data_IF_054578692908
#
_entry.id   IF_054578692908
#
_cell.length_a   1.000
_cell.length_b   1.000
_cell.length_c   1.000
_cell.angle_alpha   90.00
_cell.angle_beta   90.00
_cell.angle_gamma   90.00
#
_symmetry.space_group_name_H-M   'P 1'
#
loop_
_entity.id
_entity.type
_entity.pdbx_description
1 polymer ?
#
# COMPACT_ATOMS: atom_id res chain seq x y z
N UNK A 1 7.98 -9.36 -35.69
CA UNK A 1 7.09 -8.92 -36.36
C UNK A 1 5.83 -9.24 -34.83
N UNK A 2 5.87 -7.99 -34.06
CA UNK A 2 5.16 -8.42 -32.68
C UNK A 2 3.87 -7.90 -32.91
N UNK A 3 3.08 -8.68 -32.52
CA UNK A 3 1.34 -8.47 -33.03
C UNK A 3 0.88 -8.05 -31.72
N UNK A 4 0.52 -6.30 -32.48
CA UNK A 4 -0.07 -5.67 -31.59
C UNK A 4 -1.67 -6.24 -31.96
N UNK A 5 -2.56 -6.56 -30.64
CA UNK A 5 -3.88 -6.72 -30.88
C UNK A 5 -4.23 -5.42 -29.87
N UNK A 6 -5.21 -4.94 -31.07
CA UNK A 6 -5.99 -3.74 -30.73
C UNK A 6 -6.95 -4.11 -30.21
N UNK A 7 -7.38 -3.33 -29.32
CA UNK A 7 -8.50 -3.30 -28.72
C UNK A 7 -9.73 -3.78 -29.16
N UNK A 8 -10.37 -4.26 -29.06
CA UNK A 8 -11.83 -4.94 -29.67
C UNK A 8 -13.67 -4.06 -29.57
N UNK A 9 -13.14 -3.41 -29.40
CA UNK A 9 -14.56 -1.71 -28.74
C UNK A 9 -13.55 -0.63 -29.84
N UNK A 10 -14.45 0.37 -30.42
CA UNK A 10 -14.49 1.49 -30.07
C UNK A 10 -15.39 1.93 -29.12
N UNK A 11 -14.99 1.99 -27.54
CA UNK A 11 -15.11 1.72 -26.31
C UNK A 11 -15.07 2.87 -25.36
N UNK A 12 -15.53 2.97 -24.30
CA UNK A 12 -14.91 3.26 -22.87
C UNK A 12 -13.65 3.01 -22.43
N UNK A 13 -12.35 3.43 -22.63
CA UNK A 13 -10.81 2.31 -22.00
C UNK A 13 -11.24 2.44 -20.45
N UNK A 14 -10.77 1.40 -19.72
CA UNK A 14 -10.45 1.21 -18.83
C UNK A 14 -9.94 2.34 -17.34
N UNK A 15 -9.43 3.29 -18.29
CA UNK A 15 -8.42 4.70 -17.77
C UNK A 15 -9.89 5.67 -17.91
N UNK A 16 -10.65 5.79 -18.33
CA UNK A 16 -11.71 6.77 -18.95
C UNK A 16 -13.08 6.51 -17.88
N UNK A 17 -13.12 4.97 -17.84
CA UNK A 17 -13.95 4.06 -16.62
C UNK A 17 -13.63 4.64 -15.33
N UNK A 18 -12.71 4.18 -14.92
CA UNK A 18 -12.09 4.87 -13.78
C UNK A 18 -11.98 6.68 -13.63
N UNK A 19 -11.58 7.19 -14.49
CA UNK A 19 -11.24 9.00 -14.27
C UNK A 19 -12.82 9.49 -14.51
N UNK A 20 -13.99 8.85 -15.00
CA UNK A 20 -15.14 8.90 -14.83
C UNK A 20 -15.81 9.11 -13.97
N UNK A 21 -15.38 7.85 -13.05
CA UNK A 21 -15.72 7.23 -11.62
C UNK A 21 -15.70 8.04 -9.93
N UNK A 22 -14.12 8.48 -10.77
CA UNK A 22 -13.80 8.83 -9.70
C UNK A 22 -13.98 10.70 -9.84
N UNK A 23 -14.50 10.94 -11.03
CA UNK A 23 -15.01 12.49 -11.21
C UNK A 23 -17.04 12.40 -10.55
N UNK A 24 -16.85 11.71 -9.83
CA UNK A 24 -18.50 11.21 -9.54
C UNK A 24 -19.53 11.34 -10.56
N UNK A 25 -18.86 10.74 -11.37
CA UNK A 25 -20.09 10.52 -12.73
C UNK A 25 -20.20 8.66 -12.96
N UNK A 26 -21.30 8.61 -13.26
CA UNK A 26 -21.81 7.22 -14.15
C UNK A 26 -20.87 6.85 -14.80
N UNK A 27 -20.00 5.90 -14.77
CA UNK A 27 -19.10 5.60 -15.83
C UNK A 27 -20.32 4.17 -17.04
N UNK A 28 -19.74 3.52 -17.82
CA UNK A 28 -20.29 2.35 -18.53
C UNK A 28 -20.71 1.09 -17.54
N UNK A 29 -20.10 1.32 -16.92
CA UNK A 29 -20.01 0.00 -15.65
C UNK A 29 -18.85 0.87 -14.73
N UNK A 30 -19.07 -0.23 -12.92
CA UNK A 30 -18.23 -0.09 -12.50
C UNK A 30 -16.79 -0.24 -12.73
N UNK A 31 -15.65 0.36 -12.56
CA UNK A 31 -14.24 0.66 -12.67
C UNK A 31 -13.89 -1.08 -11.60
N UNK A 32 -13.09 -2.34 -12.48
CA UNK A 32 -12.39 -3.09 -11.76
C UNK A 32 -11.09 -2.93 -11.58
N UNK A 33 -10.25 -2.97 -10.42
CA UNK A 33 -8.98 -3.50 -9.99
C UNK A 33 -8.87 -4.92 -9.37
N UNK A 34 -7.42 -5.61 -9.90
CA UNK A 34 -7.30 -6.75 -9.15
C UNK A 34 -5.48 -6.68 -9.33
N UNK A 35 -5.41 -6.63 -8.01
CA UNK A 35 -3.60 -6.43 -8.41
C UNK A 35 -2.63 -5.01 -9.09
N UNK A 36 -3.58 -4.18 -9.06
CA UNK A 36 -2.63 -2.60 -9.03
C UNK A 36 -1.86 -2.27 -7.49
N UNK A 37 -2.23 -2.45 -6.08
CA UNK A 37 -1.69 -2.60 -5.16
C UNK A 37 -1.44 -3.90 -4.25
N UNK A 38 -1.17 -3.97 -2.87
CA UNK A 38 -0.93 -4.53 -2.01
C UNK A 38 -2.35 -5.43 -1.83
N UNK A 39 -3.23 -4.00 -0.99
CA UNK A 39 -4.25 -3.84 -0.58
C UNK A 39 -5.55 -3.95 -2.00
N UNK A 40 -5.23 -4.27 -3.05
CA UNK A 40 -6.10 -5.11 -4.46
C UNK A 40 -5.40 -6.23 -4.75
N UNK A 41 -4.19 -6.77 -4.27
CA UNK A 41 -3.73 -8.40 -4.84
C UNK A 41 -4.13 -9.49 -4.37
N UNK A 42 -3.75 -10.66 -4.86
CA UNK A 42 -4.28 -12.05 -4.64
C UNK A 42 -3.31 -12.61 -4.45
N UNK A 43 -2.86 -13.32 -3.43
CA UNK A 43 -2.23 -14.48 -3.14
C UNK A 43 -1.75 -15.75 -4.11
N UNK A 44 -0.75 -15.90 -4.44
CA UNK A 44 0.15 -17.03 -5.55
C UNK A 44 -1.24 -18.41 -5.35
N UNK A 45 -1.46 -18.20 -4.62
CA UNK A 45 -2.54 -19.94 -3.74
C UNK A 45 -3.92 -19.55 -4.67
N UNK A 46 -4.04 -18.30 -4.14
CA UNK A 46 -5.42 -18.26 -4.69
C UNK A 46 -5.49 -17.86 -5.88
N UNK A 47 -4.65 -17.18 -6.71
CA UNK A 47 -4.60 -16.73 -7.93
C UNK A 47 -4.83 -18.33 -8.65
N UNK A 48 -3.48 -19.17 -8.33
CA UNK A 48 -3.34 -20.40 -9.20
C UNK A 48 -5.16 -21.44 -8.96
N UNK A 49 -5.85 -21.26 -8.28
CA UNK A 49 -6.98 -22.01 -7.78
C UNK A 49 -8.53 -21.27 -8.61
N UNK A 50 -8.19 -19.66 -8.68
CA UNK A 50 -8.66 -18.86 -9.86
C UNK A 50 -8.71 -19.22 -10.94
N UNK A 51 -7.38 -19.66 -11.67
CA UNK A 51 -7.02 -19.47 -13.09
C UNK A 51 -7.60 -21.15 -13.70
N UNK A 52 -7.46 -22.00 -12.76
CA UNK A 52 -7.93 -23.65 -12.72
C UNK A 52 -9.35 -23.15 -12.90
N UNK A 53 -10.54 -22.57 -12.23
CA UNK A 53 -12.24 -22.50 -12.06
C UNK A 53 -12.35 -21.33 -13.22
N UNK A 54 -11.29 -20.98 -14.04
CA UNK A 54 -11.71 -20.02 -15.06
C UNK A 54 -11.39 -20.82 -16.19
N UNK A 55 -10.60 -22.26 -15.73
CA UNK A 55 -10.20 -22.84 -17.22
C UNK A 55 -9.20 -22.14 -17.78
N UNK A 56 -8.29 -21.21 -17.10
CA UNK A 56 -6.92 -20.38 -17.72
C UNK A 56 -5.64 -21.36 -17.81
N UNK A 57 -4.87 -21.25 -18.82
CA UNK A 57 -3.61 -22.33 -18.73
C UNK A 57 -2.85 -22.08 -17.69
N UNK A 58 -2.43 -23.47 -16.85
CA UNK A 58 -1.55 -23.54 -15.81
C UNK A 58 -0.42 -22.69 -15.94
N UNK A 59 -0.13 -21.37 -14.94
CA UNK A 59 1.70 -20.77 -15.11
C UNK A 59 2.24 -20.75 -13.81
N UNK A 60 3.80 -20.65 -13.58
CA UNK A 60 4.19 -20.58 -12.44
C UNK A 60 3.70 -18.73 -12.12
N UNK A 61 2.69 -18.79 -11.36
CA UNK A 61 2.81 -16.78 -10.75
C UNK A 61 3.68 -16.23 -10.05
N UNK A 62 4.07 -14.65 -10.62
CA UNK A 62 5.32 -14.08 -10.74
C UNK A 62 4.83 -13.54 -9.66
N UNK A 63 5.54 -13.62 -7.99
CA UNK A 63 5.22 -12.73 -6.73
C UNK A 63 5.75 -11.61 -7.14
N UNK A 64 4.61 -10.16 -6.21
CA UNK A 64 5.62 -9.25 -6.42
C UNK A 64 5.53 -8.80 -5.03
N UNK A 65 5.41 -9.38 -4.05
CA UNK A 65 5.33 -9.14 -2.77
C UNK A 65 5.41 -10.09 -1.90
N UNK A 66 6.53 -10.42 -1.74
CA UNK A 66 7.60 -11.65 -0.84
C UNK A 66 6.44 -11.94 0.66
N UNK A 67 6.17 -10.98 1.53
CA UNK A 67 5.43 -10.72 2.96
C UNK A 67 4.76 -11.44 2.45
N UNK A 68 3.27 -10.86 1.64
CA UNK A 68 1.90 -11.74 1.79
C UNK A 68 2.37 -12.49 0.69
N UNK A 69 2.98 -13.02 -0.09
CA UNK A 69 2.61 -13.77 -1.49
C UNK A 69 1.81 -13.53 -2.26
N UNK A 70 1.95 -12.16 -2.69
CA UNK A 70 1.29 -11.68 -4.01
C UNK A 70 1.40 -11.53 -5.17
N UNK A 71 0.43 -12.22 -5.74
CA UNK A 71 0.89 -12.83 -7.80
C UNK A 71 0.43 -10.91 -8.23
N UNK A 72 1.54 -11.47 -9.42
CA UNK A 72 1.41 -10.15 -10.24
C UNK A 72 -0.01 -10.84 -11.46
N UNK A 73 -1.23 -10.26 -11.42
CA UNK A 73 -1.90 -11.03 -12.23
C UNK A 73 -1.75 -10.85 -14.33
N UNK A 74 -1.47 -11.98 -14.91
CA UNK A 74 -1.30 -12.33 -16.20
C UNK A 74 -1.94 -11.53 -16.96
N UNK A 75 -2.11 -11.13 -18.31
CA UNK A 75 -2.48 -10.10 -19.31
C UNK A 75 -3.88 -11.26 -19.57
N UNK A 76 -3.80 -12.61 -19.27
CA UNK A 76 -4.79 -13.30 -19.96
C UNK A 76 -6.17 -13.45 -19.07
N UNK A 77 -5.47 -13.14 -17.74
CA UNK A 77 -6.52 -12.96 -16.58
C UNK A 77 -7.46 -12.03 -16.34
N UNK A 78 -6.74 -10.79 -16.82
CA UNK A 78 -6.89 -9.57 -16.75
C UNK A 78 -7.68 -9.25 -17.30
N UNK A 79 -7.55 -9.46 -18.94
CA UNK A 79 -8.63 -9.66 -20.40
C UNK A 79 -9.72 -10.23 -19.69
N UNK A 80 -9.60 -11.58 -19.76
CA UNK A 80 -10.68 -12.41 -19.09
C UNK A 80 -11.76 -11.56 -17.94
N UNK A 81 -11.41 -11.07 -16.91
CA UNK A 81 -12.23 -10.43 -15.82
C UNK A 81 -12.93 -8.95 -15.88
N UNK A 82 -11.85 -8.47 -17.20
CA UNK A 82 -11.91 -7.04 -17.31
C UNK A 82 -11.56 -6.11 -16.54
N UNK A 83 -10.39 -6.30 -16.35
CA UNK A 83 -9.92 -5.25 -14.74
C UNK A 83 -8.93 -4.29 -15.99
N UNK A 84 -9.57 -2.88 -15.21
CA UNK A 84 -9.68 -1.63 -15.62
C UNK A 84 -8.13 -0.76 -15.11
N UNK A 85 -7.19 -1.05 -14.39
CA UNK A 85 -5.99 -0.94 -13.75
C UNK A 85 -5.23 -1.62 -13.67
N UNK A 86 -3.96 -0.68 -13.60
CA UNK A 86 -2.93 -1.43 -13.76
C UNK A 86 -1.89 -0.88 -12.32
N UNK A 87 -1.21 -1.64 -11.75
CA UNK A 87 -0.07 -1.18 -10.97
C UNK A 87 1.36 -1.12 -10.65
N UNK A 88 1.62 -0.09 -10.60
CA UNK A 88 2.98 0.20 -10.88
C UNK A 88 3.70 0.16 -9.11
N UNK A 89 4.24 -0.90 -8.93
CA UNK A 89 4.79 -1.18 -7.70
C UNK A 89 6.62 -0.53 -7.68
N UNK A 90 7.26 0.43 -6.97
CA UNK A 90 8.13 0.69 -6.80
C UNK A 90 9.13 -0.07 -5.65
N UNK A 91 10.17 -0.32 -5.93
CA UNK A 91 11.19 -1.55 -5.46
C UNK A 91 11.52 -1.01 -3.46
N UNK A 92 11.17 -1.65 -3.01
CA UNK A 92 11.03 -1.59 -1.32
C UNK A 92 11.19 -2.96 -1.06
N UNK A 93 11.24 -3.17 0.71
CA UNK A 93 11.70 -4.82 1.49
C UNK A 93 10.72 -5.46 1.37
N UNK A 94 9.35 -5.76 0.36
CA UNK A 94 8.47 -6.68 0.39
C UNK A 94 9.20 -7.28 -1.11
N UNK A 95 10.26 -6.49 -2.09
CA UNK A 95 10.56 -7.09 -3.44
C UNK A 95 11.74 -6.68 -3.95
N UNK A 96 12.30 -5.98 -3.08
CA UNK A 96 13.68 -5.79 -3.26
C UNK A 96 14.86 -6.14 -2.16
N UNK A 97 15.72 -7.26 -2.95
CA UNK A 97 17.10 -7.95 -2.32
C UNK A 97 16.42 -8.66 -0.72
N UNK A 98 15.17 -8.99 -0.96
CA UNK A 98 14.59 -10.77 -0.46
C UNK A 98 15.29 -11.71 -0.55
N UNK A 99 16.20 -11.78 0.89
CA UNK A 99 16.76 -13.10 0.70
C UNK A 99 16.26 -14.02 1.78
N UNK A 100 15.51 -15.05 1.60
CA UNK A 100 15.01 -16.14 2.79
C UNK A 100 15.96 -16.98 2.85
N UNK A 101 16.23 -17.12 4.31
CA UNK A 101 17.17 -17.88 4.84
C UNK A 101 15.88 -19.30 6.03
N UNK A 102 16.41 -20.16 5.69
CA UNK A 102 15.66 -21.21 6.77
C UNK A 102 16.34 -20.92 7.97
N UNK A 103 15.84 -21.25 8.99
CA UNK A 103 16.26 -21.24 10.42
C UNK A 103 15.03 -22.43 10.86
N UNK A 104 15.55 -22.61 12.24
CA UNK A 104 15.08 -23.49 13.28
C UNK A 104 14.57 -22.44 14.00
N UNK A 105 13.72 -23.23 15.26
CA UNK A 105 13.42 -22.00 16.69
C UNK A 105 13.66 -22.60 17.37
N UNK A 106 14.98 -22.15 18.39
CA UNK A 106 15.47 -23.20 19.00
C UNK A 106 14.65 -24.12 20.54
N UNK A 107 13.10 -22.86 20.33
CA UNK A 107 12.52 -23.41 21.72
C UNK A 107 11.66 -24.72 20.88
N UNK A 108 11.22 -24.56 19.87
CA UNK A 108 9.93 -25.19 19.60
C UNK A 108 10.67 -26.19 18.52
N UNK A 109 11.28 -26.17 18.19
CA UNK A 109 12.27 -26.67 16.61
C UNK A 109 11.60 -26.95 15.90
N UNK A 110 10.50 -25.80 15.46
CA UNK A 110 9.90 -25.69 14.30
C UNK A 110 10.50 -24.67 12.93
N UNK A 111 10.22 -25.08 12.03
CA UNK A 111 10.97 -24.66 11.07
C UNK A 111 10.19 -23.49 10.38
N UNK A 112 11.06 -22.22 9.72
CA UNK A 112 10.63 -20.87 9.24
C UNK A 112 12.15 -20.54 8.10
N UNK A 113 10.54 -20.04 7.24
CA UNK A 113 11.87 -18.99 6.73
C UNK A 113 11.94 -17.81 6.82
N UNK A 114 13.36 -16.97 6.98
CA UNK A 114 13.32 -15.89 7.78
C UNK A 114 13.75 -14.84 6.55
N UNK A 115 13.78 -13.60 6.14
CA UNK A 115 14.14 -12.72 6.05
C UNK A 115 14.31 -11.12 6.61
N UNK A 116 15.47 -10.31 6.61
CA UNK A 116 15.77 -9.39 7.17
C UNK A 116 16.14 -7.99 6.09
N UNK A 117 15.00 -7.21 6.43
CA UNK A 117 15.18 -6.34 5.21
C UNK A 117 15.71 -5.24 5.58
N UNK A 118 15.44 -3.92 4.36
CA UNK A 118 16.45 -2.89 5.10
C UNK A 118 15.83 -2.00 5.84
N UNK A 119 14.61 -2.03 6.85
CA UNK A 119 14.46 -1.22 7.42
C UNK A 119 15.16 -2.48 8.98
N UNK A 120 15.90 -2.88 9.03
CA UNK A 120 16.18 -3.76 10.28
C UNK A 120 15.17 -5.05 10.47
N UNK A 121 14.13 -4.79 10.29
CA UNK A 121 12.93 -5.61 10.31
C UNK A 121 13.36 -7.46 10.12
N UNK A 122 13.05 -8.32 10.89
CA UNK A 122 13.13 -9.13 10.81
C UNK A 122 11.63 -10.24 10.69
N UNK A 123 11.41 -10.57 9.93
CA UNK A 123 10.55 -11.54 9.07
C UNK A 123 10.49 -12.97 9.23
N UNK A 124 9.76 -13.66 9.90
CA UNK A 124 9.52 -15.34 9.59
C UNK A 124 8.38 -15.66 9.00
N UNK A 125 8.25 -16.64 8.23
CA UNK A 125 6.77 -17.72 7.68
C UNK A 125 7.38 -19.36 8.24
N UNK A 126 6.05 -19.70 8.62
CA UNK A 126 6.10 -20.91 9.18
C UNK A 126 6.40 -21.76 7.77
N UNK A 127 7.39 -23.03 7.64
CA UNK A 127 7.59 -24.11 7.12
C UNK A 127 6.45 -25.58 7.20
N UNK A 128 6.56 -26.08 6.25
CA UNK A 128 6.32 -25.95 4.51
C UNK A 128 5.30 -25.13 4.16
N UNK A 129 4.43 -25.12 5.04
CA UNK A 129 2.67 -24.18 4.39
C UNK A 129 2.67 -22.78 5.06
N UNK A 130 3.24 -22.40 5.54
CA UNK A 130 3.08 -20.95 6.01
C UNK A 130 2.51 -19.79 4.37
N UNK A 131 2.09 -18.98 5.06
CA UNK A 131 1.08 -18.16 3.49
C UNK A 131 1.79 -17.25 3.65
N UNK A 132 2.39 -16.14 4.47
CA UNK A 132 2.71 -15.14 4.43
C UNK A 132 3.93 -14.74 5.62
N UNK A 133 4.64 -13.99 5.35
CA UNK A 133 5.54 -13.29 6.65
C UNK A 133 5.38 -13.09 7.77
N UNK A 134 5.49 -13.26 9.23
CA UNK A 134 4.79 -11.73 9.99
C UNK A 134 5.95 -11.24 10.61
N UNK A 135 5.73 -10.04 11.10
CA UNK A 135 6.98 -9.43 11.85
C UNK A 135 7.56 -10.41 12.59
N UNK A 136 8.59 -10.92 13.61
CA UNK A 136 8.77 -11.08 13.87
C UNK A 136 9.88 -10.60 14.64
N UNK A 137 10.75 -9.50 14.86
CA UNK A 137 11.65 -8.66 15.50
C UNK A 137 11.67 -7.23 14.78
N UNK A 138 11.48 -6.32 15.79
CA UNK A 138 11.35 -5.15 15.21
C UNK A 138 12.53 -4.45 15.79
N UNK A 139 13.58 -3.43 14.62
CA UNK A 139 14.59 -3.06 14.73
C UNK A 139 14.83 -2.13 16.04
N UNK A 140 13.78 -1.52 16.66
CA UNK A 140 13.78 -0.59 17.99
C UNK A 140 12.69 -1.30 19.15
N UNK A 141 12.29 -1.95 19.10
CA UNK A 141 11.41 -2.64 20.16
C UNK A 141 12.60 -2.84 21.31
N UNK A 142 12.93 -1.80 22.19
CA UNK A 142 13.14 -1.72 23.77
C UNK A 142 12.30 -0.67 24.34
N UNK A 143 12.61 -1.08 25.88
CA UNK A 143 12.38 -0.03 26.91
C UNK A 143 12.64 1.17 26.97
N UNK A 144 13.59 1.64 26.66
CA UNK A 144 14.59 2.64 26.95
C UNK A 144 14.58 3.48 25.76
N UNK A 145 14.27 3.01 25.09
CA UNK A 145 14.30 4.01 23.28
C UNK A 145 14.34 5.53 23.75
N UNK A 146 15.51 5.99 23.16
CA UNK A 146 15.88 7.30 23.00
C UNK A 146 15.79 8.19 21.76
N UNK A 147 15.39 9.41 21.32
CA UNK A 147 15.20 10.18 19.82
C UNK A 147 16.45 10.10 19.45
N UNK A 148 17.87 9.78 20.00
CA UNK A 148 18.97 9.36 19.46
C UNK A 148 19.25 7.84 19.05
N UNK A 149 18.52 7.01 19.40
CA UNK A 149 18.43 5.28 18.90
C UNK A 149 17.12 5.54 17.61
N UNK A 150 16.18 6.44 17.59
CA UNK A 150 15.80 6.56 16.11
C UNK A 150 16.61 7.54 15.14
N UNK A 151 17.33 8.40 15.85
CA UNK A 151 17.93 9.42 14.50
C UNK A 151 19.34 8.75 13.93
N UNK A 152 20.13 7.68 14.98
CA UNK A 152 20.89 6.75 14.68
C UNK A 152 20.26 5.44 13.47
N UNK A 153 19.31 5.08 13.74
CA UNK A 153 18.73 3.95 12.88
C UNK A 153 19.19 3.90 11.78
N UNK A 154 19.41 2.63 10.85
CA UNK A 154 19.96 3.03 9.78
C UNK A 154 18.82 2.98 8.55
N UNK A 155 18.61 3.83 8.45
CA UNK A 155 17.11 4.18 7.78
C UNK A 155 17.42 3.91 6.02
N UNK A 156 16.96 3.11 5.31
CA UNK A 156 16.64 2.95 4.17
C UNK A 156 16.98 4.44 2.78
N UNK A 157 17.46 4.46 2.24
CA UNK A 157 17.25 5.45 1.13
C UNK A 157 16.18 5.62 0.06
N UNK A 158 15.54 5.93 0.64
CA UNK A 158 14.25 6.36 -0.18
C UNK A 158 14.23 7.06 -1.56
N UNK A 159 14.83 8.27 -1.60
CA UNK A 159 15.31 8.79 -2.66
C UNK A 159 16.02 8.37 -3.87
N UNK A 160 16.16 6.93 -4.10
CA UNK A 160 17.17 5.89 -4.90
C UNK A 160 16.11 5.96 -6.06
N UNK A 161 16.39 6.83 -7.38
CA UNK A 161 15.96 6.36 -8.51
C UNK A 161 15.63 4.65 -8.94
N UNK A 162 17.00 4.31 -8.86
CA UNK A 162 16.94 2.49 -8.72
C UNK A 162 15.44 2.15 -8.17
N UNK A 163 14.50 2.58 -7.52
CA UNK A 163 13.17 2.38 -6.45
C UNK A 163 12.36 2.41 -7.73
N UNK A 164 12.42 2.93 -9.19
CA UNK A 164 11.31 3.55 -9.77
C UNK A 164 11.51 3.19 -11.10
N UNK A 165 12.95 2.13 -11.73
CA UNK A 165 13.70 2.17 -12.58
C UNK A 165 12.17 0.97 -13.41
N UNK A 166 12.34 1.64 -14.81
CA UNK A 166 11.48 1.29 -15.73
C UNK A 166 9.92 1.33 -15.49
N UNK A 167 9.82 2.02 -14.16
CA UNK A 167 8.33 2.60 -14.32
C UNK A 167 7.26 3.26 -14.96
N UNK A 168 8.44 4.16 -16.06
CA UNK A 168 7.61 4.76 -16.67
C UNK A 168 7.44 4.36 -17.81
N UNK A 169 8.08 3.56 -18.51
CA UNK A 169 8.17 2.83 -19.44
C UNK A 169 6.62 1.73 -19.47
N UNK A 170 7.15 0.97 -18.15
CA UNK A 170 5.39 0.34 -17.92
C UNK A 170 3.95 1.30 -17.81
N UNK A 171 4.23 2.27 -17.27
CA UNK A 171 3.23 3.14 -16.92
C UNK A 171 2.61 3.77 -18.72
N UNK A 172 3.23 4.11 -19.13
CA UNK A 172 3.40 4.58 -20.62
C UNK A 172 2.57 3.29 -21.62
N UNK A 173 3.02 2.14 -21.92
CA UNK A 173 2.19 1.14 -22.14
C UNK A 173 1.00 0.57 -21.53
N UNK A 174 0.68 0.63 -20.59
CA UNK A 174 -0.04 0.03 -19.72
C UNK A 174 -1.24 1.86 -20.10
N UNK A 175 -1.08 3.05 -20.29
CA UNK A 175 -1.65 3.47 -20.73
C UNK A 175 -1.96 3.69 -22.17
N UNK A 176 -1.18 3.43 -23.32
CA UNK A 176 -1.33 3.16 -24.41
C UNK A 176 -2.15 1.74 -24.81
N UNK A 177 -2.44 1.15 -24.06
CA UNK A 177 -3.09 -0.51 -23.85
C UNK A 177 -4.53 0.46 -23.16
N UNK A 178 -5.05 1.29 -22.56
CA UNK A 178 -6.61 2.13 -22.40
C UNK A 178 -6.39 1.88 -20.98
N UNK A 179 -5.04 1.10 -19.79
CA UNK A 179 -5.86 1.25 -18.29
C UNK A 179 -5.59 2.25 -17.97
N UNK A 180 -5.69 2.62 -16.37
CA UNK A 180 -5.55 3.64 -15.29
C UNK A 180 -4.46 2.87 -15.13
N UNK A 181 -3.32 4.07 -14.33
CA UNK A 181 -2.11 3.41 -13.55
C UNK A 181 -2.30 3.95 -12.16
N UNK A 182 -1.92 2.74 -11.59
CA UNK A 182 -1.86 3.15 -9.76
C UNK A 182 -0.43 3.28 -9.53
N UNK A 183 0.06 4.47 -9.14
CA UNK A 183 1.55 4.82 -8.12
C UNK A 183 1.50 4.12 -6.72
N UNK A 184 1.81 2.93 -6.21
CA UNK A 184 2.07 2.61 -4.78
C UNK A 184 2.91 3.71 -3.74
N UNK A 185 2.40 3.77 -2.83
CA UNK A 185 3.59 4.41 -2.24
C UNK A 185 4.94 3.47 -1.34
N UNK A 186 5.83 3.85 -1.12
CA UNK A 186 7.30 3.12 -1.23
C UNK A 186 7.03 2.13 0.32
N UNK A 187 6.27 2.28 1.59
CA UNK A 187 6.03 1.53 2.25
C UNK A 187 4.78 1.69 3.07
N UNK A 188 4.15 1.20 4.32
CA UNK A 188 3.38 1.36 4.76
C UNK A 188 3.17 2.72 5.14
N UNK A 189 1.75 2.90 6.01
CA UNK A 189 2.31 4.04 6.83
C UNK A 189 2.83 4.77 8.13
N UNK A 190 2.14 6.24 8.10
CA UNK A 190 3.10 6.82 9.24
C UNK A 190 3.02 5.88 10.78
N UNK A 191 1.93 5.61 10.70
CA UNK A 191 1.47 4.99 12.22
C UNK A 191 2.00 3.52 11.87
N UNK A 192 1.63 2.85 11.10
CA UNK A 192 1.71 1.38 10.87
C UNK A 192 3.10 0.94 10.92
N UNK A 193 4.00 1.84 9.90
CA UNK A 193 5.53 1.54 9.54
C UNK A 193 6.24 1.81 10.84
N UNK A 194 5.63 3.14 11.86
CA UNK A 194 6.14 3.05 13.06
C UNK A 194 5.78 1.85 14.37
N UNK A 195 5.09 1.34 14.16
CA UNK A 195 4.75 0.49 14.99
C UNK A 195 5.60 -1.48 14.40
N UNK A 196 5.51 -0.69 13.20
CA UNK A 196 6.93 -2.18 12.95
C UNK A 196 8.60 -1.73 13.09
N UNK A 197 8.43 -0.66 13.55
CA UNK A 197 10.38 -0.03 13.90
C UNK A 197 10.24 -0.31 15.38
N UNK A 198 9.45 -0.03 16.35
CA UNK A 198 9.37 -0.10 17.58
C UNK A 198 8.54 -0.99 18.48
N UNK A 199 7.63 -1.54 17.58
CA UNK A 199 6.67 -2.37 18.44
C UNK A 199 5.48 -1.75 18.69
N UNK A 200 4.28 -2.55 18.96
CA UNK A 200 2.91 -1.90 18.85
C UNK A 200 2.76 -1.28 20.20
N UNK A 201 2.91 -1.88 21.51
CA UNK A 201 3.45 -1.42 22.87
C UNK A 201 3.87 -0.29 22.93
N UNK A 202 5.12 -0.24 22.65
CA UNK A 202 6.03 0.68 23.35
C UNK A 202 5.48 1.92 22.25
N UNK A 203 5.00 1.73 20.82
CA UNK A 203 4.55 2.60 19.93
C UNK A 203 2.97 3.71 20.59
N UNK A 204 2.28 2.77 21.07
CA UNK A 204 1.16 3.40 21.71
C UNK A 204 1.72 3.92 23.13
N UNK A 205 2.84 3.21 23.76
CA UNK A 205 2.77 3.70 25.20
C UNK A 205 3.62 5.11 24.77
N UNK A 206 4.63 5.02 24.15
CA UNK A 206 5.02 6.79 24.00
C UNK A 206 3.83 7.43 23.18
N UNK A 207 3.41 7.37 22.37
CA UNK A 207 2.13 8.27 22.22
C UNK A 207 1.38 9.00 23.10
N UNK A 208 1.29 8.07 24.19
CA UNK A 208 0.47 8.82 25.12
C UNK A 208 1.39 9.02 26.31
N UNK A 209 2.56 8.72 26.53
CA UNK A 209 3.57 9.55 27.61
C UNK A 209 4.53 10.32 27.28
N UNK A 210 5.45 10.59 26.31
CA UNK A 210 5.75 10.79 25.59
C UNK A 210 5.67 11.31 23.84
N UNK A 211 4.27 12.16 23.96
CA UNK A 211 3.79 12.64 22.78
C UNK A 211 5.56 13.13 21.20
N UNK A 212 6.64 13.74 22.24
CA UNK A 212 7.44 14.62 21.77
C UNK A 212 8.64 13.52 21.09
N UNK A 213 8.60 12.65 21.83
CA UNK A 213 9.27 11.05 21.61
C UNK A 213 8.66 10.29 19.98
N UNK A 214 7.11 10.18 20.54
CA UNK A 214 6.50 9.74 18.97
C UNK A 214 6.78 10.38 18.15
N UNK A 215 6.79 11.99 18.23
CA UNK A 215 7.21 13.03 16.92
C UNK A 215 8.04 12.58 16.51
N UNK A 216 9.06 12.65 16.85
CA UNK A 216 10.32 12.32 16.37
C UNK A 216 10.38 11.11 14.95
N UNK A 217 9.76 10.09 16.25
CA UNK A 217 9.61 8.90 14.36
C UNK A 217 9.02 8.61 13.43
N UNK A 218 7.72 9.82 14.18
CA UNK A 218 6.60 10.31 12.74
C UNK A 218 7.13 11.08 12.06
N UNK A 219 7.97 11.91 12.27
CA UNK A 219 8.63 13.68 11.34
C UNK A 219 9.76 12.52 10.71
N UNK A 220 10.62 11.38 11.14
CA UNK A 220 12.16 10.47 10.28
C UNK A 220 11.10 10.00 9.48
N UNK A 221 9.97 9.36 9.34
CA UNK A 221 9.27 8.02 8.52
C UNK A 221 8.51 9.08 7.39
N UNK A 222 8.03 10.44 7.85
CA UNK A 222 7.45 11.42 7.26
C UNK A 222 8.39 12.51 6.26
N UNK A 223 9.69 12.52 6.49
CA UNK A 223 10.65 12.52 5.65
C UNK A 223 11.50 11.91 4.70
N UNK A 224 11.14 10.68 5.10
CA UNK A 224 10.88 9.04 4.20
C UNK A 224 10.30 9.19 2.62
N UNK A 225 9.07 9.42 3.64
CA UNK A 225 8.18 9.83 2.29
C UNK A 225 8.15 10.85 1.69
N UNK A 226 8.28 11.25 1.93
CA UNK A 226 8.74 13.17 1.52
C UNK A 226 9.79 12.99 0.32
N UNK A 227 11.32 12.65 0.62
CA UNK A 227 12.11 12.19 -0.12
C UNK A 227 11.96 11.00 -1.43
N UNK A 228 11.22 10.64 -1.34
CA UNK A 228 11.03 9.08 -2.17
C UNK A 228 9.66 9.76 -2.99
N UNK A 229 8.90 10.64 -3.00
CA UNK A 229 7.49 11.65 -3.69
C UNK A 229 8.37 13.13 -4.40
N UNK A 230 9.40 13.52 -3.66
CA UNK A 230 10.23 14.34 -4.63
C UNK A 230 11.27 13.85 -5.88
N UNK A 231 11.73 12.71 -5.19
CA UNK A 231 12.13 11.65 -6.11
C UNK A 231 11.17 11.78 -7.39
N UNK A 232 10.01 10.81 -7.21
CA UNK A 232 9.42 10.10 -8.02
C UNK A 232 8.49 10.60 -8.91
N UNK A 233 7.51 11.65 -8.63
CA UNK A 233 6.85 12.30 -8.60
C UNK A 233 7.26 13.73 -10.16
N UNK A 234 8.30 13.91 -10.16
CA UNK A 234 8.62 15.27 -10.98
C UNK A 234 9.37 13.88 -12.45
N UNK A 235 9.12 12.34 -11.97
CA UNK A 235 9.42 11.34 -13.35
C UNK A 235 8.29 10.41 -13.93
N UNK A 236 7.39 10.34 -12.98
CA UNK A 236 6.31 9.46 -13.11
C UNK A 236 4.83 10.20 -13.29
N UNK A 237 5.02 11.43 -12.49
CA UNK A 237 3.70 12.05 -12.28
C UNK A 237 2.63 12.57 -13.19
N UNK A 238 3.10 13.08 -14.44
CA UNK A 238 2.24 12.70 -15.41
C UNK A 238 1.75 11.65 -16.21
N UNK A 239 2.08 10.35 -15.87
CA UNK A 239 2.02 9.29 -16.32
C UNK A 239 1.13 8.36 -15.47
N UNK A 240 0.86 9.27 -14.33
CA UNK A 240 -0.01 8.19 -13.40
C UNK A 240 -1.14 8.95 -12.71
N UNK A 241 -2.65 7.98 -12.99
CA UNK A 241 -3.58 8.46 -12.62
C UNK A 241 -3.98 8.52 -11.20
N UNK A 242 -3.94 7.53 -10.63
CA UNK A 242 -3.93 7.55 -9.16
C UNK A 242 -2.39 7.42 -7.97
N UNK A 243 -1.89 7.33 -6.98
CA UNK A 243 -1.24 7.35 -5.90
C UNK A 243 -1.86 6.78 -4.87
N UNK A 244 -1.23 6.02 -4.33
CA UNK A 244 -1.99 5.14 -3.46
C UNK A 244 -0.99 5.17 -2.02
N UNK A 245 -1.63 5.27 -1.10
CA UNK A 245 -0.71 5.39 0.47
C UNK A 245 -1.46 4.93 1.17
N UNK A 246 -1.51 3.65 2.33
CA UNK A 246 -1.57 3.18 3.31
C UNK A 246 -1.36 3.43 4.78
N UNK A 247 -2.47 3.16 5.63
CA UNK A 247 -2.13 3.19 6.93
C UNK A 247 -3.39 2.38 8.09
N UNK A 248 -2.75 2.14 9.09
CA UNK A 248 -4.30 1.38 9.77
C UNK A 248 -4.10 1.95 11.10
N UNK A 249 -5.63 2.24 11.33
CA UNK A 249 -6.14 3.27 12.69
C UNK A 249 -7.39 2.73 12.96
N UNK A 250 -8.30 1.35 11.92
CA UNK A 250 -9.50 0.82 12.41
C UNK A 250 -9.49 -0.89 13.12
N UNK A 251 -10.30 -0.68 13.58
CA UNK A 251 -10.50 -2.13 13.94
C UNK A 251 -11.68 -2.64 13.50
N UNK A 252 -12.88 -3.60 14.16
CA UNK A 252 -13.89 -4.13 14.09
C UNK A 252 -14.88 -2.92 14.65
N UNK A 253 -14.70 -2.29 15.75
CA UNK A 253 -15.77 -1.75 16.33
C UNK A 253 -15.27 -0.44 16.52
N UNK A 254 -14.02 0.07 16.89
CA UNK A 254 -13.38 1.60 16.86
C UNK A 254 -12.24 1.81 16.11
N UNK A 255 -11.63 2.70 16.08
CA UNK A 255 -9.68 3.27 16.15
C UNK A 255 -8.94 2.59 17.09
N UNK A 256 -7.73 1.89 16.90
CA UNK A 256 -6.92 2.00 17.36
C UNK A 256 -6.20 2.97 18.21
N UNK A 257 -6.16 4.34 18.11
CA UNK A 257 -5.91 5.54 18.37
C UNK A 257 -6.98 6.19 18.46
N UNK A 258 -7.43 7.45 19.53
CA UNK A 258 -8.39 8.12 19.57
C UNK A 258 -8.12 9.00 18.63
N UNK A 259 -9.45 9.91 17.89
CA UNK A 259 -9.78 10.47 16.77
C UNK A 259 -8.61 12.13 17.39
N UNK A 260 -8.46 12.53 18.67
CA UNK A 260 -8.11 13.48 19.05
C UNK A 260 -6.55 13.30 18.92
N UNK A 261 -5.92 11.87 19.14
CA UNK A 261 -4.27 11.52 19.01
C UNK A 261 -4.21 11.51 17.71
N UNK A 262 -4.82 11.28 16.49
CA UNK A 262 -4.66 11.10 15.57
C UNK A 262 -4.45 12.50 14.69
N UNK A 263 -5.56 13.38 15.35
CA UNK A 263 -5.82 15.05 14.79
C UNK A 263 -4.05 15.44 15.03
N UNK A 264 -3.43 15.81 16.38
CA UNK A 264 -2.82 16.15 17.20
C UNK A 264 -1.32 15.60 16.64
N UNK A 265 -0.90 14.09 16.21
CA UNK A 265 0.03 14.01 15.97
C UNK A 265 0.50 13.43 14.55
N UNK A 266 -0.71 12.33 14.09
CA UNK A 266 -0.60 12.39 12.50
C UNK A 266 -1.12 12.49 11.61
N UNK A 267 -2.38 13.28 11.62
CA UNK A 267 -2.84 13.78 10.28
C UNK A 267 -1.91 15.19 9.97
N UNK A 268 -1.48 16.04 10.48
CA UNK A 268 -0.35 16.93 10.55
C UNK A 268 0.84 16.27 9.39
N UNK A 269 1.63 15.00 9.49
CA UNK A 269 2.45 14.58 9.22
C UNK A 269 1.78 14.07 7.51
N UNK A 270 0.51 13.48 7.54
CA UNK A 270 -0.51 12.91 6.03
C UNK A 270 -0.73 14.01 5.69
N UNK A 271 -1.04 15.86 5.99
CA UNK A 271 -1.39 16.58 5.66
C UNK A 271 -0.11 17.17 4.56
N UNK A 272 1.33 17.06 5.36
CA UNK A 272 2.22 17.59 4.76
C UNK A 272 3.00 16.62 3.47
N UNK A 273 2.40 15.21 3.36
CA UNK A 273 2.82 14.14 2.17
C UNK A 273 1.72 14.48 1.23
N UNK A 274 0.78 14.68 1.44
CA UNK A 274 -0.70 14.98 0.75
C UNK A 274 -0.86 16.69 -0.18
N UNK A 275 -0.15 17.27 0.53
CA UNK A 275 0.26 18.63 -0.36
C UNK A 275 1.01 18.15 -0.89
N UNK A 276 1.82 17.54 -0.66
CA UNK A 276 3.25 17.54 -1.17
C UNK A 276 3.15 16.75 -2.87
N UNK A 277 2.31 15.94 -2.50
CA UNK A 277 1.76 14.61 -3.99
C UNK A 277 0.39 15.75 -4.41
N UNK A 278 0.02 16.44 -3.76
CA UNK A 278 -1.03 17.25 -4.65
C UNK A 278 -0.23 18.84 -6.17
N UNK A 279 0.50 18.94 -5.62
CA UNK A 279 1.50 19.68 -5.36
C UNK A 279 2.77 19.55 -6.95
N UNK A 280 2.67 17.72 -6.62
CA UNK A 280 3.70 17.56 -7.96
C UNK A 280 2.85 16.91 -9.26
N UNK A 281 1.86 15.97 -8.45
CA UNK A 281 1.07 15.32 -9.55
C UNK A 281 -0.43 15.52 -8.83
N UNK A 282 -1.07 16.89 -9.29
CA UNK A 282 -2.29 17.56 -9.43
C UNK A 282 -3.67 17.08 -9.92
N UNK A 283 -3.41 16.04 -11.04
CA UNK A 283 -4.11 15.26 -11.75
C UNK A 283 -4.27 14.17 -10.97
N UNK A 284 -3.50 13.94 -10.26
CA UNK A 284 -3.54 12.26 -9.57
C UNK A 284 -4.45 12.00 -8.41
N UNK A 285 -5.37 11.13 -8.70
CA UNK A 285 -6.21 11.17 -7.46
C UNK A 285 -5.31 10.26 -5.79
N UNK A 286 -5.73 10.94 -4.91
CA UNK A 286 -5.18 10.36 -4.31
C UNK A 286 -6.23 9.39 -3.31
N UNK A 287 -5.49 8.15 -3.54
CA UNK A 287 -6.23 6.82 -2.43
C UNK A 287 -5.63 7.10 -1.33
N UNK A 288 -6.51 6.59 -0.01
CA UNK A 288 -5.83 6.35 1.25
C UNK A 288 -6.53 4.86 1.88
N UNK A 289 -5.60 3.81 2.32
CA UNK A 289 -6.17 2.72 2.52
C UNK A 289 -6.42 2.88 4.44
N UNK A 290 -7.24 2.12 4.62
CA UNK A 290 -7.00 2.21 6.54
C UNK A 290 -8.73 0.98 6.68
N UNK A 291 -8.19 0.06 7.12
CA UNK A 291 -9.29 -1.14 6.39
C UNK A 291 -10.17 -0.63 8.67
N UNK A 292 -11.29 -1.37 8.73
CA UNK A 292 -11.64 -1.30 10.04
C UNK A 292 -12.73 0.00 9.78
N UNK A 293 -13.03 0.32 11.30
CA UNK A 293 -14.07 1.82 11.71
C UNK A 293 -13.43 2.70 11.82
N UNK A 294 -13.28 3.26 10.41
CA UNK A 294 -12.33 4.98 10.35
C UNK A 294 -13.40 5.88 10.15
N UNK A 295 -14.93 5.71 10.47
CA UNK A 295 -15.78 6.26 10.33
C UNK A 295 -15.19 8.29 11.05
N UNK A 296 -15.23 8.26 12.18
CA UNK A 296 -14.93 8.67 13.00
C UNK A 296 -13.44 9.94 11.86
N UNK A 297 -12.82 9.51 11.78
CA UNK A 297 -11.54 10.17 10.60
C UNK A 297 -12.00 10.35 9.30
N UNK A 298 -12.88 10.03 8.51
CA UNK A 298 -13.02 10.32 7.01
C UNK A 298 -13.20 12.02 7.06
N UNK A 299 -14.14 13.01 7.98
CA UNK A 299 -13.91 14.14 7.85
C UNK A 299 -12.42 14.46 7.54
N UNK A 300 -11.52 14.12 8.42
CA UNK A 300 -9.69 14.53 8.79
C UNK A 300 -9.42 13.73 7.24
N UNK A 301 -9.54 12.53 6.65
CA UNK A 301 -9.32 12.23 5.42
C UNK A 301 -9.85 13.24 4.20
N UNK A 302 -10.86 13.68 4.40
CA UNK A 302 -11.29 14.22 3.83
C UNK A 302 -10.55 16.06 3.33
N UNK A 303 -10.48 16.30 4.47
CA UNK A 303 -9.77 17.86 4.80
C UNK A 303 -8.26 17.64 4.49
N UNK A 304 -7.46 16.59 4.64
CA UNK A 304 -5.93 16.45 4.15
C UNK A 304 -6.14 15.89 2.96
N UNK A 305 -7.40 16.26 2.07
CA UNK A 305 -7.37 16.10 0.43
C UNK A 305 -7.29 14.17 0.17
N UNK A 306 -7.49 13.71 1.14
CA UNK A 306 -8.11 11.86 0.18
C UNK A 306 -9.48 11.97 -0.34
N UNK A 307 -9.22 11.42 -2.31
CA UNK A 307 -10.65 11.44 -2.87
C UNK A 307 -10.32 9.69 -2.98
N UNK A 308 -10.25 8.70 -2.44
CA UNK A 308 -10.04 7.65 -2.34
C UNK A 308 -9.95 6.86 -1.42
N UNK A 309 -10.73 6.37 -0.60
CA UNK A 309 -11.10 5.67 0.93
C UNK A 309 -11.23 3.55 0.32
N UNK A 310 -10.05 3.17 0.78
CA UNK A 310 -10.26 2.06 0.64
C UNK A 310 -9.59 0.96 2.41
N UNK A 311 -10.55 0.12 2.13
CA UNK A 311 -11.56 -0.15 1.84
C UNK A 311 -12.96 0.41 2.18
N UNK A 312 -13.87 0.53 1.92
CA UNK A 312 -15.52 0.34 2.53
C UNK A 312 -15.34 -0.58 3.59
N UNK A 313 -14.84 -0.95 4.93
CA UNK A 313 -14.77 -1.91 5.28
C UNK A 313 -16.48 -2.59 5.51
N UNK A 314 -17.10 -3.18 4.87
CA UNK A 314 -18.77 -3.11 4.98
C UNK A 314 -18.59 -3.67 6.82
N UNK A 315 -18.37 -4.68 6.95
CA UNK A 315 -18.49 -5.19 8.32
C UNK A 315 -17.90 -4.75 9.93
N UNK A 316 -17.23 -3.52 9.59
CA UNK A 316 -16.78 -3.19 10.76
C UNK A 316 -17.69 -1.89 11.06
N UNK A 317 -18.27 -1.63 12.27
CA UNK A 317 -18.81 -0.83 13.00
C UNK A 317 -19.20 0.73 12.44
N UNK A 318 -20.47 1.10 11.90
CA UNK A 318 -20.26 2.67 11.22
C UNK A 318 -19.89 2.66 10.12
N UNK A 319 -19.29 1.73 9.12
CA UNK A 319 -18.59 1.55 7.92
C UNK A 319 -20.17 0.89 6.52
N UNK A 320 -21.60 1.23 7.14
CA UNK A 320 -22.11 0.68 6.08
C UNK A 320 -22.22 1.82 4.97
N UNK A 321 -22.42 1.16 3.58
CA UNK A 321 -22.44 2.03 2.65
C UNK A 321 -23.72 2.89 2.45
N UNK A 322 -24.34 2.99 2.75
CA UNK A 322 -26.07 3.84 2.16
C UNK A 322 -25.54 4.97 3.62
N UNK A 323 -24.75 4.88 4.77
CA UNK A 323 -24.35 5.58 5.56
C UNK A 323 -23.16 6.44 5.29
N UNK A 324 -22.65 6.17 4.61
CA UNK A 324 -21.30 6.85 4.06
C UNK A 324 -21.77 7.49 2.77
N UNK A 325 -22.39 7.02 2.02
CA UNK A 325 -22.74 7.90 0.84
C UNK A 325 -23.60 8.83 1.18
N UNK A 326 -24.55 9.13 2.27
CA UNK A 326 -25.45 10.18 2.45
C UNK A 326 -24.63 11.00 3.75
N UNK A 327 -23.66 10.65 4.98
CA UNK A 327 -22.80 11.74 5.66
C UNK A 327 -21.65 12.11 4.63
N UNK A 328 -20.82 11.64 3.45
CA UNK A 328 -19.89 11.94 3.18
C UNK A 328 -19.89 12.41 1.36
N UNK A 329 -20.89 11.49 0.35
CA UNK A 329 -20.67 12.15 -0.86
C UNK A 329 -21.38 10.92 -1.81
#
# INVERSE_FOLDING_TARGET
>A
MESFFPSPFPGVTGRERLLTALAHREPDRIPLDLGSTQVTGIHVIAYQKLRQALGLPTIKPQPYDSIQGLAIPDEDLITRLGVDVRGMNPLNSHNWKVIETEIQDEKSGELYWSYHDEWGITHRKPRPDGLYFSLWQAPLDKPELTSQDILNHAWPRMDDPQRIAGLREKAEAYRAAGYAVVLKDPFAGIFEMAQRIVGMENLLMMMASDAALAGVLFDRLTELKLGFWDMALPRLGDVVDVISHADDYGTQVSQIISPRMFRQQIKPKWQAVFDRVRTLAPHARRFFHSCGNVRPLIPDFIEIGVEILNPVHIRATGMEPAALKRDFG
#
